data_IF_153890719040
#
_entry.id   IF_153890719040
#
_cell.length_a   1.000
_cell.length_b   1.000
_cell.length_c   1.000
_cell.angle_alpha   90.00
_cell.angle_beta   90.00
_cell.angle_gamma   90.00
#
_symmetry.space_group_name_H-M   'P 1'
#
loop_
_entity.id
_entity.type
_entity.pdbx_description
1 polymer ?
#
# COMPACT_ATOMS: atom_id res chain seq x y z
N UNK A 1 7.45 20.78 14.08
CA UNK A 1 6.53 20.73 13.35
C UNK A 1 5.78 19.47 13.29
N UNK A 2 4.98 18.81 14.08
CA UNK A 2 4.03 17.68 14.36
C UNK A 2 2.87 17.89 13.18
N UNK A 3 3.29 17.69 11.65
CA UNK A 3 2.31 17.01 11.17
C UNK A 3 1.07 16.15 11.77
N UNK A 4 0.03 16.70 11.71
CA UNK A 4 -0.97 15.87 12.02
C UNK A 4 -0.86 14.43 11.39
N UNK A 5 -0.90 13.20 11.61
CA UNK A 5 -0.85 12.32 11.19
C UNK A 5 -1.56 11.83 10.40
N UNK A 6 -1.72 11.23 9.02
CA UNK A 6 -2.47 11.01 8.06
C UNK A 6 -3.56 9.80 8.86
N UNK A 7 -4.94 9.41 8.61
CA UNK A 7 -5.48 8.85 9.28
C UNK A 7 -5.36 7.25 9.02
N UNK A 8 -4.22 6.77 8.25
CA UNK A 8 -3.56 5.41 7.70
C UNK A 8 -4.80 4.98 6.56
N UNK A 9 -5.86 5.61 5.59
CA UNK A 9 -6.39 5.35 4.76
C UNK A 9 -5.71 4.51 3.61
N UNK A 10 -4.64 5.28 3.36
CA UNK A 10 -4.20 5.16 1.80
C UNK A 10 -3.77 4.05 1.49
N UNK A 11 -3.10 3.07 2.33
CA UNK A 11 -3.20 1.64 1.60
C UNK A 11 -4.22 1.02 1.90
N UNK A 12 -5.33 1.13 2.40
CA UNK A 12 -7.00 0.92 2.46
C UNK A 12 -7.43 1.05 1.13
N UNK A 13 -7.27 2.31 0.57
CA UNK A 13 -7.86 2.42 -0.78
C UNK A 13 -6.95 2.26 -1.41
N UNK A 14 -5.42 2.30 -1.55
CA UNK A 14 -5.01 1.26 -2.54
C UNK A 14 -5.02 -0.25 -2.88
N UNK A 15 -5.06 -0.99 -1.69
CA UNK A 15 -4.83 -2.66 -1.56
C UNK A 15 -6.89 -2.28 -2.19
N UNK A 16 -7.46 -1.71 -1.72
CA UNK A 16 -9.11 -2.22 -2.20
C UNK A 16 -9.28 -1.47 -4.02
N UNK A 17 -8.49 -0.52 -4.88
CA UNK A 17 -8.47 -0.54 -6.10
C UNK A 17 -7.72 -1.81 -6.72
N UNK A 18 -6.44 -1.96 -6.26
CA UNK A 18 -5.83 -3.03 -7.30
C UNK A 18 -6.60 -4.56 -6.82
N UNK A 19 -7.34 -4.83 -6.05
CA UNK A 19 -8.00 -5.77 -5.92
C UNK A 19 -9.33 -5.89 -6.46
N UNK A 20 -9.45 -4.86 -7.03
CA UNK A 20 -10.91 -4.43 -8.36
C UNK A 20 -10.17 -5.17 -9.75
N UNK A 21 -8.79 -5.16 -9.90
CA UNK A 21 -8.18 -4.80 -11.02
C UNK A 21 -7.85 -6.81 -10.94
N UNK A 22 -8.31 -7.33 -10.14
CA UNK A 22 -7.67 -8.39 -10.13
C UNK A 22 -6.02 -8.68 -9.32
N UNK A 23 -5.91 -7.96 -8.64
CA UNK A 23 -4.14 -7.83 -8.52
C UNK A 23 -4.34 -7.87 -6.57
N UNK A 24 -2.69 -7.47 -6.02
CA UNK A 24 -3.20 -7.84 -4.72
C UNK A 24 -2.05 -6.43 -4.37
N UNK A 25 -1.58 -5.83 -2.49
CA UNK A 25 -1.01 -5.02 -2.12
C UNK A 25 -0.18 -5.80 -0.66
N UNK A 26 0.89 -5.77 -1.38
CA UNK A 26 1.77 -6.31 -0.14
C UNK A 26 2.65 -5.34 0.63
N UNK A 27 2.65 -4.88 1.82
CA UNK A 27 3.19 -4.47 2.48
C UNK A 27 4.43 -5.09 3.55
N UNK A 28 6.30 -4.37 3.73
CA UNK A 28 6.63 -5.20 4.78
C UNK A 28 7.43 -4.04 5.32
N UNK A 29 7.65 -4.42 6.64
CA UNK A 29 8.70 -3.02 7.25
C UNK A 29 9.13 -3.94 8.13
N UNK A 30 10.36 -3.61 8.20
CA UNK A 30 11.36 -4.11 10.02
C UNK A 30 11.16 -3.23 11.11
N UNK A 31 10.08 -2.29 10.83
CA UNK A 31 9.80 -1.09 11.94
C UNK A 31 10.89 -0.07 11.89
N UNK A 32 10.64 0.87 13.07
CA UNK A 32 11.21 2.41 12.58
C UNK A 32 12.62 2.26 12.57
N UNK A 33 12.79 3.85 11.32
CA UNK A 33 13.99 3.74 10.57
C UNK A 33 14.41 3.03 9.90
N UNK A 34 13.57 1.43 9.26
CA UNK A 34 14.48 1.21 8.44
C UNK A 34 13.27 1.00 6.41
N UNK A 35 12.59 2.10 6.71
CA UNK A 35 11.74 2.27 5.44
C UNK A 35 10.59 1.50 5.34
N UNK A 36 10.22 1.32 4.09
CA UNK A 36 8.89 -0.26 3.53
C UNK A 36 9.06 -0.12 2.55
N UNK A 37 8.72 -1.47 2.07
CA UNK A 37 8.39 -2.29 0.95
C UNK A 37 6.95 -2.44 0.02
N UNK A 38 6.79 -1.84 -0.66
CA UNK A 38 5.55 -2.04 -1.06
C UNK A 38 5.33 -2.63 -2.29
N UNK A 39 4.50 -4.00 -2.29
CA UNK A 39 4.61 -5.13 -3.82
C UNK A 39 3.66 -4.97 -4.62
N UNK A 40 3.26 -4.02 -5.42
CA UNK A 40 1.90 -4.24 -6.19
C UNK A 40 2.27 -5.36 -7.53
N UNK A 41 1.11 -5.98 -7.52
CA UNK A 41 1.00 -7.14 -8.41
C UNK A 41 -0.63 -6.86 -9.39
N UNK A 42 -0.67 -7.09 -10.55
CA UNK A 42 -1.96 -6.56 -11.90
C UNK A 42 -2.18 -7.35 -12.66
N UNK A 43 -2.88 -8.03 -12.93
CA UNK A 43 -2.74 -9.18 -14.18
C UNK A 43 -2.40 -8.52 -15.46
N UNK A 44 -1.90 -8.53 -16.16
CA UNK A 44 -1.66 -8.13 -17.89
C UNK A 44 -3.12 -7.85 -18.32
N UNK A 45 -3.83 -6.82 -18.85
CA UNK A 45 -4.88 -6.45 -19.95
C UNK A 45 -5.11 -7.71 -20.71
N UNK A 46 -6.07 -8.00 -21.63
CA UNK A 46 -5.43 -8.15 -22.97
C UNK A 46 -5.39 -7.13 -23.83
#
# INVERSE_FOLDING_TARGET
PNLPGGTGVGLTVARNLVRRHGGDVVAFSQGPGTGSRFIVSVPLGE
#
